data_IF_271428863680
#
_entry.id   IF_271428863680
#
_cell.length_a   1.000
_cell.length_b   1.000
_cell.length_c   1.000
_cell.angle_alpha   90.00
_cell.angle_beta   90.00
_cell.angle_gamma   90.00
#
_symmetry.space_group_name_H-M   'P 1'
#
loop_
_entity.id
_entity.type
_entity.pdbx_description
1 polymer ?
#
# COMPACT_ATOMS: atom_id res chain seq x y z
N UNK A 1 26.67 -20.84 -34.06
CA UNK A 1 26.69 -22.12 -32.73
C UNK A 1 27.48 -21.50 -31.20
N UNK A 2 28.18 -20.55 -31.20
CA UNK A 2 28.77 -20.34 -30.07
C UNK A 2 27.52 -19.02 -29.29
N UNK A 3 27.05 -18.22 -30.00
CA UNK A 3 25.83 -18.11 -29.26
C UNK A 3 24.71 -18.20 -28.69
N UNK A 4 24.31 -19.45 -29.03
CA UNK A 4 23.43 -20.40 -28.89
C UNK A 4 23.98 -21.31 -27.70
N UNK A 5 25.01 -21.99 -27.57
CA UNK A 5 25.95 -22.33 -26.44
C UNK A 5 25.93 -21.30 -24.99
N UNK A 6 26.00 -19.58 -25.45
CA UNK A 6 25.97 -18.97 -24.11
C UNK A 6 24.64 -18.22 -24.23
N UNK A 7 23.65 -18.42 -24.30
CA UNK A 7 22.24 -18.57 -24.57
C UNK A 7 21.93 -19.39 -23.56
N UNK A 8 21.95 -20.73 -23.98
CA UNK A 8 21.95 -21.74 -23.04
C UNK A 8 22.93 -21.86 -21.72
N UNK A 9 24.15 -21.26 -21.30
CA UNK A 9 24.72 -20.57 -20.31
C UNK A 9 23.93 -20.29 -19.33
N UNK A 10 23.21 -18.90 -19.87
CA UNK A 10 22.74 -18.14 -19.81
C UNK A 10 21.85 -18.54 -18.88
N UNK A 11 20.60 -19.17 -19.63
CA UNK A 11 19.32 -19.68 -19.34
C UNK A 11 19.29 -20.81 -18.07
N UNK A 12 20.37 -21.54 -17.94
CA UNK A 12 21.01 -22.32 -16.80
C UNK A 12 21.00 -22.15 -15.90
N UNK A 13 21.76 -20.62 -15.88
CA UNK A 13 22.31 -19.95 -14.29
C UNK A 13 21.30 -18.81 -13.95
N UNK A 14 20.31 -18.28 -15.25
CA UNK A 14 19.28 -17.60 -14.17
C UNK A 14 18.28 -18.89 -13.78
N UNK A 15 18.21 -19.86 -13.94
CA UNK A 15 17.34 -21.31 -13.79
C UNK A 15 17.74 -21.43 -12.55
N UNK A 16 18.93 -21.55 -12.46
CA UNK A 16 19.52 -22.29 -10.69
C UNK A 16 18.90 -21.40 -9.85
N UNK A 17 19.65 -19.88 -9.91
CA UNK A 17 19.01 -18.90 -9.41
C UNK A 17 18.05 -18.32 -9.11
N UNK A 18 16.99 -18.81 -9.87
CA UNK A 18 15.69 -18.70 -9.32
C UNK A 18 15.27 -20.21 -8.82
N UNK A 19 15.74 -21.61 -8.74
CA UNK A 19 14.89 -22.36 -8.13
C UNK A 19 15.81 -22.17 -6.86
N UNK A 20 16.99 -21.70 -6.92
CA UNK A 20 18.07 -21.71 -5.44
C UNK A 20 17.27 -20.70 -4.76
N UNK A 21 16.32 -19.41 -5.24
CA UNK A 21 15.64 -18.23 -4.62
C UNK A 21 14.40 -19.07 -3.85
N UNK A 22 13.78 -19.73 -4.80
CA UNK A 22 12.68 -20.73 -4.62
C UNK A 22 12.54 -21.88 -3.43
N UNK A 23 13.67 -22.14 -2.89
CA UNK A 23 14.03 -23.08 -2.41
C UNK A 23 14.22 -22.07 -0.86
N UNK A 24 15.13 -20.95 -0.61
CA UNK A 24 15.05 -20.13 0.26
C UNK A 24 13.77 -19.96 0.92
N UNK A 25 12.87 -19.41 -0.12
CA UNK A 25 11.65 -19.11 0.09
C UNK A 25 10.48 -20.16 1.03
N UNK A 26 11.22 -21.08 0.22
CA UNK A 26 9.65 -22.21 0.71
C UNK A 26 10.64 -23.01 1.88
N UNK A 27 11.66 -22.54 2.04
CA UNK A 27 12.73 -23.13 3.88
C UNK A 27 11.71 -22.23 5.15
N UNK A 28 11.00 -21.12 4.51
CA UNK A 28 10.43 -19.84 5.36
C UNK A 28 9.05 -19.90 5.33
N UNK A 29 8.28 -20.63 4.88
CA UNK A 29 6.66 -21.15 4.26
C UNK A 29 6.07 -20.66 5.41
N UNK A 30 6.63 -20.64 6.81
CA UNK A 30 5.77 -21.22 8.09
C UNK A 30 6.20 -19.56 8.90
N UNK A 31 6.98 -19.23 8.55
CA UNK A 31 7.27 -17.17 9.09
C UNK A 31 6.25 -16.47 7.83
N UNK A 32 5.99 -17.05 6.71
CA UNK A 32 4.89 -16.17 5.81
C UNK A 32 3.57 -16.48 6.61
N UNK A 33 3.28 -17.51 6.66
CA UNK A 33 2.02 -18.49 7.52
C UNK A 33 1.48 -17.82 8.42
N UNK A 34 2.49 -17.86 9.77
CA UNK A 34 2.38 -17.28 10.86
C UNK A 34 2.19 -15.74 10.66
N UNK A 35 2.96 -15.04 9.74
CA UNK A 35 2.34 -13.39 9.39
C UNK A 35 1.18 -13.16 9.26
N UNK A 36 0.81 -14.04 7.90
CA UNK A 36 -0.64 -14.22 7.29
C UNK A 36 -1.80 -14.02 8.23
N UNK A 37 -1.83 -15.24 9.36
CA UNK A 37 -2.13 -15.40 10.24
C UNK A 37 -2.36 -14.50 11.40
N UNK A 38 -1.54 -13.62 11.97
CA UNK A 38 -1.37 -12.48 12.66
C UNK A 38 -2.03 -11.20 11.65
N UNK A 39 -1.45 -11.21 10.44
CA UNK A 39 -2.44 -9.74 9.79
C UNK A 39 -3.82 -9.97 9.81
N UNK A 40 -4.86 -11.54 9.55
CA UNK A 40 -5.60 -11.43 9.34
C UNK A 40 -6.41 -11.10 10.99
N UNK A 41 -5.93 -12.00 12.09
CA UNK A 41 -6.55 -11.43 13.73
C UNK A 41 -6.18 -9.88 14.01
N UNK A 42 -5.18 -9.18 13.00
CA UNK A 42 -4.87 -7.71 13.25
C UNK A 42 -6.16 -7.15 12.63
N UNK A 43 -6.54 -7.50 11.41
CA UNK A 43 -7.30 -7.16 10.43
C UNK A 43 -8.57 -7.01 11.23
N UNK A 44 -9.24 -8.46 11.42
CA UNK A 44 -10.62 -8.71 12.42
C UNK A 44 -10.80 -7.47 13.66
N UNK A 45 -9.33 -7.72 14.04
CA UNK A 45 -9.90 -6.75 15.79
C UNK A 45 -9.92 -4.94 15.20
N UNK A 46 -8.63 -4.64 13.90
CA UNK A 46 -9.13 -3.74 13.50
C UNK A 46 -10.78 -3.14 12.91
N UNK A 47 -11.05 -4.09 12.16
CA UNK A 47 -12.44 -3.93 11.47
C UNK A 47 -13.53 -4.02 12.69
N UNK A 48 -13.64 -4.60 13.83
CA UNK A 48 -14.30 -4.42 15.02
C UNK A 48 -14.05 -3.24 15.93
N UNK A 49 -13.00 -2.52 15.81
CA UNK A 49 -12.69 -1.03 16.81
C UNK A 49 -12.36 -0.04 15.92
N UNK A 50 -13.11 -0.46 14.19
CA UNK A 50 -12.50 0.57 13.41
C UNK A 50 -12.16 2.24 13.90
N UNK A 51 -13.18 2.55 15.19
CA UNK A 51 -12.79 4.15 15.41
C UNK A 51 -11.71 3.80 15.86
N UNK A 52 -11.28 3.26 16.70
CA UNK A 52 -9.88 3.23 17.93
C UNK A 52 -8.72 2.80 16.78
N UNK A 53 -9.06 1.89 16.18
CA UNK A 53 -8.19 1.63 14.53
C UNK A 53 -7.66 3.06 13.95
N UNK A 54 -8.58 3.84 12.99
CA UNK A 54 -8.51 5.23 12.91
C UNK A 54 -7.69 6.16 13.69
N UNK A 55 -8.15 6.23 14.81
CA UNK A 55 -7.33 6.85 15.84
C UNK A 55 -5.89 6.62 16.06
N UNK A 56 -5.43 5.46 16.30
CA UNK A 56 -4.29 4.91 16.39
C UNK A 56 -3.33 5.15 15.15
N UNK A 57 -3.85 4.58 13.87
CA UNK A 57 -3.57 5.10 12.65
C UNK A 57 -3.36 6.40 12.59
N UNK A 58 -3.65 7.68 12.84
CA UNK A 58 -3.87 8.91 12.46
C UNK A 58 -2.50 9.21 13.83
N UNK A 59 -2.21 8.73 14.94
CA UNK A 59 -1.53 9.23 15.91
C UNK A 59 0.00 8.20 15.14
N UNK A 60 -0.19 7.31 14.55
CA UNK A 60 1.38 6.38 14.37
C UNK A 60 1.63 7.43 12.71
N UNK A 61 0.87 7.90 12.04
CA UNK A 61 0.52 8.56 11.07
C UNK A 61 1.72 10.01 11.44
N UNK A 62 1.16 10.65 12.49
CA UNK A 62 1.53 11.56 12.98
C UNK A 62 2.69 11.85 13.47
N UNK A 63 3.46 10.89 13.93
CA UNK A 63 4.15 10.68 14.94
C UNK A 63 5.32 10.27 13.72
N UNK A 64 4.88 9.52 12.63
CA UNK A 64 5.78 9.03 11.23
C UNK A 64 6.88 10.56 10.65
N UNK A 65 5.59 11.47 10.34
CA UNK A 65 5.71 12.73 9.64
C UNK A 65 6.61 13.64 10.43
N UNK A 66 5.85 13.21 11.85
CA UNK A 66 6.89 14.71 12.90
C UNK A 66 8.70 13.99 12.88
N UNK A 67 8.64 12.71 12.83
CA UNK A 67 10.37 12.19 12.70
C UNK A 67 10.29 12.48 11.39
N UNK A 68 9.80 12.23 10.52
CA UNK A 68 10.11 12.63 8.85
C UNK A 68 10.53 14.35 8.57
N UNK A 69 9.94 15.13 9.53
CA UNK A 69 10.19 16.73 9.48
C UNK A 69 11.51 16.86 10.02
N UNK A 70 11.90 16.22 11.10
CA UNK A 70 13.29 16.04 11.61
C UNK A 70 14.33 15.75 11.06
N UNK A 71 14.00 14.83 10.07
CA UNK A 71 15.17 14.18 9.26
C UNK A 71 15.39 14.76 7.96
N UNK A 72 14.15 15.51 7.40
CA UNK A 72 14.43 16.35 6.61
C UNK A 72 14.72 18.04 6.99
N UNK A 73 14.96 18.91 8.57
CA UNK A 73 15.40 19.79 9.01
C UNK A 73 17.01 19.28 9.44
N UNK A 74 17.19 17.98 9.28
CA UNK A 74 18.62 17.94 9.46
C UNK A 74 19.55 17.64 8.21
N UNK A 75 18.69 17.01 6.89
CA UNK A 75 19.12 16.94 5.83
C UNK A 75 19.05 18.76 5.39
N UNK A 76 17.92 19.47 5.44
CA UNK A 76 18.37 20.89 5.12
C UNK A 76 19.40 21.53 5.43
N UNK A 77 20.02 21.62 6.63
CA UNK A 77 22.06 22.13 6.85
C UNK A 77 23.08 21.76 6.35
N UNK A 78 22.66 20.54 5.71
CA UNK A 78 24.09 19.58 4.97
C UNK A 78 23.56 20.10 3.26
N UNK A 79 22.71 20.66 3.15
CA UNK A 79 22.43 20.89 1.53
C UNK A 79 23.02 22.19 1.58
N UNK A 80 24.09 22.52 0.15
CA UNK A 80 25.32 23.64 0.66
C UNK A 80 24.50 24.87 -0.94
N UNK A 81 23.56 24.47 -0.98
CA UNK A 81 22.69 25.32 -2.19
C UNK A 81 21.33 25.99 -1.24
N UNK A 82 21.87 27.58 -1.79
CA UNK A 82 20.31 28.41 -0.76
C UNK A 82 18.86 27.49 -0.99
N UNK A 83 18.76 27.54 -2.28
CA UNK A 83 17.59 26.86 -3.03
C UNK A 83 16.92 26.14 -2.79
N UNK A 84 18.53 24.84 -2.47
CA UNK A 84 18.13 23.74 -1.62
C UNK A 84 18.10 23.68 -0.49
N UNK A 85 18.65 25.07 0.16
CA UNK A 85 18.32 24.58 2.13
C UNK A 85 16.48 24.60 1.95
N UNK A 86 16.04 26.11 0.96
CA UNK A 86 14.74 26.88 1.08
C UNK A 86 13.86 25.68 1.10
N UNK A 87 14.19 24.78 0.01
CA UNK A 87 13.10 23.75 0.16
C UNK A 87 13.23 22.53 1.25
N UNK A 88 14.17 21.69 1.51
CA UNK A 88 14.38 21.18 2.54
C UNK A 88 13.81 21.48 3.67
N UNK A 89 14.16 23.19 4.40
CA UNK A 89 13.41 23.44 5.37
C UNK A 89 11.66 23.72 5.10
N UNK A 90 12.04 24.30 4.26
CA UNK A 90 9.80 24.62 3.97
C UNK A 90 8.80 23.19 4.22
N UNK A 91 9.83 21.78 3.71
CA UNK A 91 8.99 20.56 3.91
C UNK A 91 9.25 19.68 5.08
N UNK A 92 10.40 20.34 5.92
CA UNK A 92 10.78 20.12 7.01
C UNK A 92 9.47 20.36 8.05
N UNK A 93 8.89 21.88 7.79
CA UNK A 93 8.49 22.62 8.30
C UNK A 93 6.84 22.24 8.45
N UNK A 94 6.41 22.18 7.36
CA UNK A 94 5.21 21.28 6.76
C UNK A 94 4.82 19.75 7.12
N UNK A 95 5.62 19.49 7.57
CA UNK A 95 5.66 17.84 7.63
C UNK A 95 5.64 17.93 9.35
N UNK A 96 6.41 18.66 10.15
CA UNK A 96 6.36 18.65 11.13
C UNK A 96 4.76 19.27 11.75
N UNK A 97 4.69 20.64 10.86
CA UNK A 97 3.02 20.88 11.22
C UNK A 97 1.93 20.02 11.06
N UNK A 98 2.02 19.70 9.98
CA UNK A 98 1.08 18.34 9.75
C UNK A 98 0.89 17.25 10.71
N UNK A 99 2.13 16.50 11.01
CA UNK A 99 2.51 16.02 12.14
C UNK A 99 2.25 15.99 13.44
N UNK A 100 1.87 17.61 13.58
CA UNK A 100 1.75 17.85 14.94
C UNK A 100 0.23 18.14 15.17
N UNK A 101 -0.60 18.57 13.76
CA UNK A 101 -2.02 18.52 13.87
C UNK A 101 -2.65 17.58 13.92
N UNK A 102 -1.89 16.03 13.25
CA UNK A 102 -2.65 14.47 13.13
C UNK A 102 -3.04 14.21 14.68
N UNK A 103 -1.38 14.33 15.73
CA UNK A 103 -1.46 13.89 17.12
C UNK A 103 -2.20 14.41 18.04
N UNK A 104 -2.56 16.49 17.82
CA UNK A 104 -3.45 17.03 18.67
C UNK A 104 -5.06 16.88 18.37
N UNK A 105 -5.57 16.88 16.90
CA UNK A 105 -6.60 16.36 16.47
C UNK A 105 -6.34 15.43 15.99
N UNK A 106 -6.24 14.27 15.75
CA UNK A 106 -6.62 12.83 14.84
C UNK A 106 -8.18 12.42 14.06
N UNK A 107 -9.12 13.28 14.67
CA UNK A 107 -10.46 12.98 14.28
C UNK A 107 -10.39 14.18 13.09
N UNK A 108 -9.75 14.92 13.19
CA UNK A 108 -9.98 16.52 11.63
C UNK A 108 -8.52 16.03 10.58
N UNK A 109 -7.79 15.19 11.40
CA UNK A 109 -6.65 14.28 10.54
C UNK A 109 -7.29 13.22 9.42
N UNK A 110 -8.14 12.78 10.07
CA UNK A 110 -9.17 11.54 9.56
C UNK A 110 -10.17 11.98 9.14
N UNK A 111 -10.39 13.21 9.02
CA UNK A 111 -11.78 13.88 7.88
C UNK A 111 -11.22 14.35 7.08
N UNK A 112 -10.09 15.52 7.01
CA UNK A 112 -8.92 15.89 5.72
C UNK A 112 -8.77 14.66 5.22
N UNK A 113 -8.26 13.62 5.35
CA UNK A 113 -7.40 12.46 4.54
C UNK A 113 -8.73 11.97 4.05
N UNK A 114 -9.89 11.50 4.60
CA UNK A 114 -11.00 11.11 4.07
C UNK A 114 -11.67 12.28 2.94
N UNK A 115 -11.69 13.14 3.21
CA UNK A 115 -12.19 14.66 1.85
C UNK A 115 -10.95 14.53 0.57
N UNK A 116 -9.31 14.17 1.19
CA UNK A 116 -8.77 14.17 -0.08
C UNK A 116 -9.25 12.61 -0.86
N UNK A 117 -8.80 11.56 -0.14
CA UNK A 117 -9.64 10.08 -0.70
C UNK A 117 -10.84 10.15 -2.00
N UNK A 118 -11.46 10.42 -1.19
CA UNK A 118 -13.03 11.10 -1.83
C UNK A 118 -12.84 11.98 -2.54
N UNK A 119 -12.28 13.12 -2.94
CA UNK A 119 -12.26 13.79 -3.90
C UNK A 119 -11.28 12.45 -5.49
N UNK A 120 -10.17 12.55 -5.13
CA UNK A 120 -9.50 11.69 -5.62
C UNK A 120 -10.38 9.90 -6.15
N UNK A 121 -10.95 9.54 -5.53
CA UNK A 121 -12.03 8.56 -6.36
C UNK A 121 -13.04 9.59 -6.84
N UNK A 122 -13.53 10.81 -6.88
CA UNK A 122 -14.70 11.21 -7.54
C UNK A 122 -13.93 12.24 -9.33
N UNK A 123 -12.76 12.58 -9.06
CA UNK A 123 -11.66 12.89 -10.03
C UNK A 123 -11.16 11.76 -10.70
N UNK A 124 -10.61 10.65 -10.42
CA UNK A 124 -10.16 9.79 -11.17
C UNK A 124 -11.09 8.88 -11.40
N UNK A 125 -12.14 8.66 -10.92
CA UNK A 125 -13.65 7.71 -11.14
C UNK A 125 -14.03 8.07 -12.57
N UNK A 126 -14.26 9.62 -12.73
CA UNK A 126 -14.69 10.63 -13.92
C UNK A 126 -13.12 10.17 -15.21
N UNK A 127 -12.40 10.79 -14.29
CA UNK A 127 -11.41 10.23 -15.60
C UNK A 127 -10.72 8.92 -16.25
N UNK A 128 -11.22 7.72 -15.57
CA UNK A 128 -11.21 6.90 -15.77
C UNK A 128 -12.85 6.35 -16.46
N UNK A 129 -14.17 6.30 -16.30
CA UNK A 129 -15.01 6.52 -17.03
C UNK A 129 -14.92 7.60 -18.70
N UNK A 130 -14.68 8.29 -18.12
CA UNK A 130 -14.31 9.59 -20.11
C UNK A 130 -13.47 8.62 -20.48
N UNK A 131 -12.25 8.21 -20.19
CA UNK A 131 -10.83 7.73 -20.95
C UNK A 131 -11.10 5.91 -21.41
N UNK A 132 -11.90 5.19 -20.92
CA UNK A 132 -12.93 4.34 -21.27
C UNK A 132 -13.56 4.44 -22.48
N UNK A 133 -14.18 5.56 -22.14
CA UNK A 133 -15.49 5.81 -23.18
C UNK A 133 -14.63 6.45 -24.04
N UNK A 134 -13.64 7.00 -24.61
CA UNK A 134 -13.13 7.42 -25.71
C UNK A 134 -12.38 6.52 -26.36
N UNK A 135 -11.32 5.36 -25.47
CA UNK A 135 -10.52 4.61 -26.07
C UNK A 135 -10.89 3.12 -26.54
N UNK A 136 -12.36 2.84 -26.28
CA UNK A 136 -13.26 2.02 -26.46
C UNK A 136 -12.24 0.22 -26.45
N UNK A 137 -11.57 0.00 -25.47
CA UNK A 137 -11.03 -1.18 -25.58
C UNK A 137 -11.82 -2.39 -25.22
N UNK A 138 -11.22 -3.85 -25.70
CA UNK A 138 -12.54 -4.71 -25.23
C UNK A 138 -13.14 -4.86 -23.86
N UNK A 139 -12.89 -4.20 -22.83
CA UNK A 139 -13.42 -4.15 -21.60
C UNK A 139 -13.50 -3.00 -21.09
N UNK A 140 -14.35 -1.99 -22.15
CA UNK A 140 -14.11 -0.60 -21.71
C UNK A 140 -15.37 -0.57 -20.89
N UNK A 141 -16.49 -1.27 -21.11
CA UNK A 141 -17.95 -0.98 -20.28
C UNK A 141 -17.64 -1.24 -18.86
N UNK A 142 -16.76 -2.50 -18.63
CA UNK A 142 -16.78 -2.54 -17.24
C UNK A 142 -16.14 -1.73 -16.56
N UNK A 143 -15.00 -0.82 -17.23
CA UNK A 143 -13.88 0.58 -16.70
C UNK A 143 -14.67 1.75 -16.42
N UNK A 144 -15.83 1.69 -17.02
CA UNK A 144 -17.02 3.05 -17.23
C UNK A 144 -17.53 2.45 -15.92
N UNK A 145 -18.03 1.22 -16.31
CA UNK A 145 -18.77 1.20 -14.74
C UNK A 145 -17.79 1.27 -13.56
N UNK A 146 -16.98 0.41 -13.65
CA UNK A 146 -15.63 1.07 -12.29
C UNK A 146 -15.36 2.10 -11.48
N UNK A 147 -15.47 2.99 -12.88
CA UNK A 147 -15.62 4.47 -12.48
C UNK A 147 -16.65 4.97 -12.38
N UNK A 148 -17.85 4.95 -12.52
CA UNK A 148 -18.85 5.71 -12.13
C UNK A 148 -19.21 5.22 -10.62
N UNK A 149 -19.19 3.63 -9.98
CA UNK A 149 -19.10 3.52 -9.17
C UNK A 149 -18.11 4.58 -8.27
N UNK A 150 -16.67 4.29 -8.66
CA UNK A 150 -15.96 5.27 -7.67
C UNK A 150 -16.41 6.89 -7.55
N UNK A 151 -16.95 7.08 -8.22
CA UNK A 151 -17.20 8.81 -8.47
C UNK A 151 -18.57 8.58 -7.05
N UNK A 152 -19.44 7.70 -7.73
CA UNK A 152 -20.66 7.11 -6.83
C UNK A 152 -20.00 6.75 -5.07
N UNK A 153 -18.54 6.31 -4.67
CA UNK A 153 -18.30 6.38 -3.94
C UNK A 153 -17.88 7.47 -3.09
N UNK A 154 -17.00 8.64 -3.98
CA UNK A 154 -16.20 9.52 -3.67
C UNK A 154 -17.62 10.49 -3.50
N UNK A 155 -18.79 10.89 -3.84
CA UNK A 155 -19.44 11.80 -3.74
C UNK A 155 -20.11 11.20 -2.43
N UNK A 156 -20.32 10.28 -2.11
CA UNK A 156 -20.62 9.38 -0.54
C UNK A 156 -20.01 9.78 0.22
N UNK A 157 -18.79 10.09 0.14
CA UNK A 157 -17.82 10.28 1.01
C UNK A 157 -17.65 11.11 1.03
N UNK A 158 -17.67 12.33 0.61
CA UNK A 158 -17.66 13.83 0.49
C UNK A 158 -19.01 14.17 1.12
N UNK A 159 -20.55 13.68 1.23
CA UNK A 159 -21.40 13.87 1.94
C UNK A 159 -21.24 13.32 3.57
N UNK A 160 -20.80 12.63 3.74
CA UNK A 160 -20.94 11.80 4.96
C UNK A 160 -19.46 12.22 5.55
N UNK A 161 -18.29 12.30 5.35
CA UNK A 161 -17.15 12.58 5.64
C UNK A 161 -16.97 12.85 7.32
N UNK A 162 -17.78 13.95 7.81
CA UNK A 162 -17.83 14.24 9.27
C UNK A 162 -18.17 13.32 10.24
N UNK A 163 -19.33 12.43 9.82
CA UNK A 163 -19.34 11.22 10.49
C UNK A 163 -19.02 10.18 10.27
N UNK A 164 -18.39 9.28 8.75
CA UNK A 164 -18.13 8.48 8.58
C UNK A 164 -16.20 8.12 8.76
N UNK A 165 -15.96 9.04 8.48
CA UNK A 165 -14.38 9.71 8.43
C UNK A 165 -13.72 8.89 9.48
N UNK A 166 -14.58 8.87 10.80
CA UNK A 166 -13.85 8.13 12.45
C UNK A 166 -13.55 6.75 11.96
N UNK A 167 -14.43 6.44 11.15
CA UNK A 167 -14.68 4.86 11.08
C UNK A 167 -13.86 4.19 9.56
N UNK A 168 -14.10 5.17 8.76
CA UNK A 168 -13.79 4.51 7.08
C UNK A 168 -12.37 4.15 7.44
N UNK A 169 -11.67 4.86 7.54
CA UNK A 169 -9.90 4.91 7.44
C UNK A 169 -9.86 3.51 8.40
N UNK A 170 -10.14 3.08 9.48
CA UNK A 170 -9.99 2.15 9.91
C UNK A 170 -10.58 0.74 9.63
N UNK A 171 -11.79 0.94 9.21
CA UNK A 171 -12.14 -0.17 8.33
C UNK A 171 -11.74 -0.62 6.94
N UNK A 172 -11.16 0.63 6.21
CA UNK A 172 -10.30 0.21 5.20
C UNK A 172 -8.94 -0.46 5.43
N UNK A 173 -8.63 -0.35 6.79
CA UNK A 173 -6.94 -0.40 6.69
C UNK A 173 -7.20 -1.98 7.37
N UNK A 174 -8.43 -2.22 7.73
CA UNK A 174 -8.84 -3.29 8.46
C UNK A 174 -8.65 -4.58 7.35
N UNK A 175 -9.80 -3.89 6.16
CA UNK A 175 -9.89 -4.86 5.05
C UNK A 175 -8.59 -4.99 4.28
N UNK A 176 -7.85 -4.10 4.40
CA UNK A 176 -6.20 -4.19 3.70
C UNK A 176 -5.03 -5.34 4.30
N UNK A 177 -5.10 -4.99 5.73
CA UNK A 177 -5.20 -6.45 6.35
C UNK A 177 -5.47 -7.72 6.66
N UNK A 178 -6.75 -7.96 6.27
CA UNK A 178 -7.39 -8.65 6.01
C UNK A 178 -7.10 -9.58 4.64
N UNK A 179 -7.33 -8.64 2.93
CA UNK A 179 -6.64 -9.34 2.46
C UNK A 179 -5.54 -9.84 2.43
N UNK A 180 -4.34 -8.62 2.65
CA UNK A 180 -3.01 -8.90 2.74
C UNK A 180 -2.76 -10.20 3.18
N UNK A 181 -3.05 -10.71 4.47
CA UNK A 181 -3.21 -11.91 5.47
C UNK A 181 -3.57 -13.19 4.66
N UNK A 182 -4.82 -13.09 3.73
CA UNK A 182 -5.22 -13.97 2.99
C UNK A 182 -4.41 -14.54 2.17
N UNK A 183 -3.45 -13.51 1.32
CA UNK A 183 -3.06 -13.20 0.21
C UNK A 183 -1.60 -14.09 0.66
N UNK A 184 -0.91 -13.46 1.74
CA UNK A 184 0.02 -14.20 2.15
C UNK A 184 -0.26 -16.19 2.74
N UNK A 185 -0.93 -15.98 3.50
CA UNK A 185 -1.68 -17.45 4.02
C UNK A 185 -1.68 -18.39 2.70
N UNK A 186 -2.26 -18.16 1.75
CA UNK A 186 -2.68 -18.50 0.17
C UNK A 186 -1.31 -18.95 -0.31
N UNK A 187 -0.58 -17.51 -0.18
CA UNK A 187 0.77 -17.79 -1.18
C UNK A 187 1.91 -18.88 -0.17
N UNK A 188 2.11 -18.65 1.21
CA UNK A 188 2.55 -20.09 2.05
C UNK A 188 2.06 -21.38 1.67
N UNK A 189 0.81 -21.40 1.62
CA UNK A 189 0.08 -22.92 1.41
C UNK A 189 0.30 -23.49 0.13
N UNK A 190 0.58 -22.35 -1.29
CA UNK A 190 1.14 -22.72 -2.78
C UNK A 190 2.46 -23.08 -2.77
N UNK A 191 3.42 -22.47 -1.73
CA UNK A 191 4.51 -22.88 -1.99
C UNK A 191 4.54 -24.31 -1.07
N UNK A 192 4.04 -24.47 0.07
CA UNK A 192 4.18 -25.63 0.60
C UNK A 192 3.56 -26.76 0.06
N UNK A 193 2.57 -26.55 -1.66
CA UNK A 193 2.60 -27.63 -1.93
C UNK A 193 2.67 -27.94 -2.97
N UNK A 194 4.08 -27.29 -3.37
CA UNK A 194 5.00 -27.58 -4.68
C UNK A 194 5.72 -28.32 -4.25
N UNK A 195 5.75 -29.68 -5.35
CA UNK A 195 6.59 -31.03 -5.17
C UNK A 195 8.19 -30.70 -4.86
N UNK A 196 8.17 -31.54 -4.28
CA UNK A 196 10.08 -31.70 -3.91
C UNK A 196 10.44 -31.84 -4.99
N UNK A 197 11.60 -30.97 -5.55
CA UNK A 197 12.77 -31.70 -7.01
C UNK A 197 13.93 -31.64 -6.19
N UNK A 198 13.58 -33.27 -5.44
CA UNK A 198 14.36 -34.28 -5.29
C UNK A 198 15.20 -34.80 -6.07
N UNK A 199 16.42 -34.02 -6.75
CA UNK A 199 17.52 -34.91 -7.42
C UNK A 199 17.21 -35.58 -8.54
N UNK A 200 16.71 -34.79 -9.49
CA UNK A 200 17.17 -34.68 -11.21
C UNK A 200 18.72 -34.33 -11.42
N UNK A 201 19.76 -35.08 -10.85
CA UNK A 201 20.81 -35.25 -11.44
C UNK A 201 20.97 -36.36 -10.49
N UNK A 202 21.35 -37.87 -11.67
CA UNK A 202 22.08 -38.94 -11.49
C UNK A 202 22.15 -39.01 -12.64
#
# INVERSE_FOLDING_TARGET
MALEKERRRIMGTLADLFWAGLEEVRKSWGWFLVLGILLIILGVVCVGTARTATTASMLILGWILMLSGVVWLVNAFRVLSWGGFFLYFLNALIRGFIGYLLIRHPHAGAEGITLLLASLFVVGGLFRAVGASIIRFPTWSWTVFAGLCAVALGFMLLVYAPSASSFFIGLAIGIDLLLDGAALVGFAAAIHSLPKLSSRTA
#
